data_IF_784295814297
#
_entry.id   IF_784295814297
#
_cell.length_a   1.000
_cell.length_b   1.000
_cell.length_c   1.000
_cell.angle_alpha   90.00
_cell.angle_beta   90.00
_cell.angle_gamma   90.00
#
_symmetry.space_group_name_H-M   'P 1'
#
loop_
_entity.id
_entity.type
_entity.pdbx_description
1 polymer ?
#
# COMPACT_ATOMS: atom_id res chain seq x y z
N UNK A 1 -15.65 9.23 3.07
CA UNK A 1 -15.43 8.14 3.65
C UNK A 1 -14.10 7.67 3.19
N UNK A 2 -13.51 6.93 4.63
CA UNK A 2 -12.30 6.82 4.96
C UNK A 2 -11.45 5.60 3.76
N UNK A 3 -10.45 6.28 3.22
CA UNK A 3 -9.64 5.16 2.26
C UNK A 3 -9.94 5.59 0.78
N UNK A 4 -11.04 6.35 0.42
CA UNK A 4 -11.00 6.56 -0.74
C UNK A 4 -9.63 7.10 -1.48
N UNK A 5 -9.37 7.44 -2.75
CA UNK A 5 -8.62 7.86 -3.48
C UNK A 5 -8.44 8.96 -3.14
N UNK A 6 -7.38 9.72 -2.65
CA UNK A 6 -6.92 11.17 -2.77
C UNK A 6 -6.49 10.92 -0.54
N UNK A 7 -6.94 9.98 -0.21
CA UNK A 7 -6.76 9.68 1.27
C UNK A 7 -5.13 9.52 1.96
N UNK A 8 -4.95 10.31 2.78
CA UNK A 8 -3.34 9.86 3.11
C UNK A 8 -3.18 9.18 4.64
N UNK A 9 -2.18 8.42 4.45
CA UNK A 9 -1.88 7.32 5.08
C UNK A 9 -0.42 7.31 6.04
N UNK A 10 -0.58 6.95 6.91
CA UNK A 10 0.57 6.91 7.59
C UNK A 10 1.10 5.10 7.92
N UNK A 11 2.49 5.02 7.08
CA UNK A 11 2.98 3.81 7.35
C UNK A 11 3.87 3.98 8.54
N UNK A 12 3.40 3.04 9.46
CA UNK A 12 4.31 2.96 10.56
C UNK A 12 4.00 1.10 11.20
N UNK A 13 5.44 1.23 12.31
CA UNK A 13 5.91 -0.01 12.92
C UNK A 13 6.15 -1.60 11.94
N UNK A 14 6.67 -1.58 10.77
CA UNK A 14 6.20 -2.47 9.52
C UNK A 14 7.40 -3.41 9.95
N UNK A 15 7.47 -4.87 9.12
CA UNK A 15 8.37 -5.89 9.27
C UNK A 15 8.79 -6.30 8.60
N UNK A 16 9.61 -6.24 8.10
CA UNK A 16 10.59 -7.22 6.63
C UNK A 16 11.99 -5.91 6.43
N UNK A 17 11.82 -5.12 5.48
CA UNK A 17 12.52 -4.26 4.57
C UNK A 17 12.98 -3.15 5.50
N UNK A 18 14.21 -3.53 6.08
CA UNK A 18 14.49 -2.19 7.27
C UNK A 18 14.86 -0.84 6.21
N UNK A 19 15.39 -1.01 5.37
CA UNK A 19 15.32 0.16 4.21
C UNK A 19 13.91 0.89 4.29
N UNK A 20 13.37 0.54 4.27
CA UNK A 20 11.97 1.34 3.97
C UNK A 20 10.93 1.34 5.21
N UNK A 21 11.03 -0.25 5.89
CA UNK A 21 10.51 0.49 7.69
C UNK A 21 10.70 1.03 8.93
N UNK A 22 12.34 1.65 8.74
CA UNK A 22 13.11 1.71 9.45
C UNK A 22 12.69 3.83 9.88
N UNK A 23 11.67 4.23 9.42
CA UNK A 23 11.08 5.32 9.20
C UNK A 23 9.59 5.41 9.59
N UNK A 24 8.76 6.35 9.41
CA UNK A 24 7.37 6.48 9.70
C UNK A 24 7.27 7.17 8.10
N UNK A 25 6.57 6.50 6.96
CA UNK A 25 6.19 6.96 5.82
C UNK A 25 4.60 7.63 5.90
N UNK A 26 4.69 8.76 5.02
CA UNK A 26 3.58 9.22 4.06
C UNK A 26 2.77 8.61 3.10
N UNK A 27 1.98 8.42 3.11
CA UNK A 27 1.26 7.58 1.37
C UNK A 27 0.00 8.40 1.10
N UNK A 28 -0.29 8.61 -0.31
CA UNK A 28 -1.63 9.11 -0.80
C UNK A 28 -1.53 8.03 -1.43
N UNK A 29 -3.39 7.21 -1.13
CA UNK A 29 -4.16 6.32 -1.79
C UNK A 29 -4.07 7.31 -3.63
N UNK A 30 -4.01 6.73 -4.31
CA UNK A 30 -3.88 7.10 -6.30
C UNK A 30 -4.47 6.34 -6.56
N UNK A 31 -5.26 6.83 -7.89
CA UNK A 31 -5.56 5.64 -8.76
C UNK A 31 -5.02 5.96 -10.10
N UNK A 32 -4.23 4.83 -10.79
CA UNK A 32 -4.01 4.98 -11.93
C UNK A 32 -4.23 3.95 -13.16
N UNK A 33 -4.34 4.42 -14.55
CA UNK A 33 -4.76 3.69 -15.67
C UNK A 33 -4.06 2.13 -15.47
N UNK A 34 -3.35 1.89 -15.37
CA UNK A 34 -2.34 0.68 -15.11
C UNK A 34 -2.82 -0.17 -14.44
N UNK A 35 -3.32 0.20 -12.84
CA UNK A 35 -3.53 -0.58 -11.68
C UNK A 35 -5.07 -1.12 -11.36
N UNK A 36 -5.27 -2.10 -11.24
CA UNK A 36 -6.51 -2.90 -11.39
C UNK A 36 -7.24 -2.78 -10.37
N UNK A 37 -6.59 -2.72 -8.89
CA UNK A 37 -7.16 -2.50 -7.69
C UNK A 37 -6.91 -3.60 -6.97
N UNK A 38 -5.84 -4.47 -7.93
CA UNK A 38 -5.93 -5.67 -7.25
C UNK A 38 -4.42 -6.73 -7.34
N UNK A 39 -4.03 -7.40 -6.37
CA UNK A 39 -2.52 -8.36 -6.36
C UNK A 39 -3.29 -9.76 -6.53
N UNK A 40 -2.72 -10.51 -6.77
CA UNK A 40 -3.36 -12.13 -6.81
C UNK A 40 -3.26 -12.38 -5.17
N UNK A 41 -3.25 -11.85 -4.13
CA UNK A 41 -3.53 -12.08 -2.67
C UNK A 41 -5.01 -11.25 -2.60
N UNK A 42 -5.92 -10.45 -3.47
CA UNK A 42 -7.02 -9.65 -3.61
C UNK A 42 -6.85 -8.55 -3.56
N UNK A 43 -7.99 -7.59 -3.37
CA UNK A 43 -7.71 -6.30 -2.66
C UNK A 43 -6.37 -5.42 -2.52
N UNK A 44 -6.37 -4.48 -3.47
CA UNK A 44 -5.19 -3.73 -3.16
C UNK A 44 -5.38 -2.72 -3.46
N UNK A 45 -4.82 -1.59 -2.26
CA UNK A 45 -4.79 -0.17 -2.34
C UNK A 45 -3.50 0.01 -3.39
N UNK A 46 -3.37 1.39 -4.40
CA UNK A 46 -2.06 1.99 -4.50
C UNK A 46 -2.30 2.87 -3.98
N UNK A 47 -0.73 3.13 -3.23
CA UNK A 47 -0.42 4.05 -2.99
C UNK A 47 0.84 4.81 -3.46
N UNK A 48 0.90 6.32 -3.61
CA UNK A 48 2.10 6.55 -3.90
C UNK A 48 3.21 7.61 -2.52
N UNK A 49 4.13 7.63 -2.67
CA UNK A 49 4.50 8.09 -1.01
C UNK A 49 4.70 9.30 -1.59
N UNK A 50 4.52 10.58 -0.04
CA UNK A 50 4.71 11.70 -0.13
C UNK A 50 5.81 12.25 0.15
N UNK A 51 6.72 11.99 0.77
CA UNK A 51 7.71 12.78 0.61
C UNK A 51 8.82 11.50 1.25
N UNK A 52 9.98 11.82 1.67
CA UNK A 52 11.00 10.84 2.26
C UNK A 52 12.37 10.70 1.23
N UNK A 53 13.09 10.28 1.28
CA UNK A 53 13.89 8.99 0.35
C UNK A 53 13.20 8.18 -0.80
N UNK A 54 12.08 8.02 -0.48
CA UNK A 54 10.91 7.39 -1.31
C UNK A 54 10.13 8.36 -2.48
N UNK A 55 10.21 9.25 -2.23
CA UNK A 55 9.14 10.28 -2.47
C UNK A 55 8.42 10.08 -3.84
N UNK A 56 7.46 10.09 -4.68
CA UNK A 56 6.41 9.64 -5.81
C UNK A 56 6.92 8.11 -5.81
N UNK A 57 7.80 7.33 -4.97
CA UNK A 57 7.58 5.84 -5.31
C UNK A 57 6.07 4.78 -4.85
N UNK A 58 5.43 4.69 -6.15
CA UNK A 58 4.69 3.39 -5.45
C UNK A 58 4.91 2.59 -5.16
N UNK A 59 3.89 1.67 -3.84
CA UNK A 59 3.67 0.77 -3.51
C UNK A 59 2.39 0.40 -3.34
N UNK A 60 1.92 -1.05 -3.12
CA UNK A 60 0.57 -1.71 -3.25
C UNK A 60 0.38 -2.44 -2.01
N UNK A 61 -0.81 -2.11 -1.29
CA UNK A 61 -0.88 -2.94 -0.03
C UNK A 61 -2.14 -3.63 -0.04
N UNK A 62 -1.76 -4.78 0.20
CA UNK A 62 -3.19 -5.95 0.44
C UNK A 62 -3.22 -6.43 1.69
N UNK A 63 -4.63 -6.87 2.42
CA UNK A 63 -5.09 -7.08 3.33
C UNK A 63 -3.99 -8.48 4.14
N UNK A 64 -3.65 -8.08 5.25
CA UNK A 64 -2.75 -9.07 6.03
C UNK A 64 -4.10 -10.06 6.48
N UNK A 65 -5.07 -9.73 6.93
CA UNK A 65 -6.66 -10.01 7.73
C UNK A 65 -7.42 -10.90 6.63
N UNK A 66 -8.52 -11.79 7.28
CA UNK A 66 -9.36 -12.32 6.15
C UNK A 66 -10.32 -11.20 5.87
N UNK A 67 -10.54 -10.23 6.59
CA UNK A 67 -11.33 -8.81 6.37
C UNK A 67 -10.56 -8.01 4.72
N UNK A 68 -11.50 -7.71 3.71
CA UNK A 68 -10.74 -6.39 3.16
C UNK A 68 -10.19 -5.36 3.68
N UNK A 69 -9.60 -4.51 2.94
CA UNK A 69 -8.99 -3.29 3.34
C UNK A 69 -9.91 -2.17 3.61
N UNK A 70 -11.53 -2.50 2.69
CA UNK A 70 -12.43 -1.44 2.76
C UNK A 70 -13.20 -1.87 3.83
N UNK A 71 -13.44 -3.26 4.63
CA UNK A 71 -13.85 -3.69 5.80
C UNK A 71 -12.87 -2.95 7.10
N UNK A 72 -11.92 -3.57 6.83
CA UNK A 72 -11.36 -2.82 7.79
C UNK A 72 -11.65 -1.57 8.53
N UNK A 73 -11.38 -0.47 7.43
CA UNK A 73 -11.51 1.50 7.40
C UNK A 73 -12.81 1.31 7.80
N UNK A 74 -14.18 0.82 7.91
CA UNK A 74 -15.03 0.50 8.65
C UNK A 74 -15.34 0.24 10.35
N UNK A 75 -14.35 -0.38 10.80
CA UNK A 75 -14.05 -0.36 11.98
C UNK A 75 -13.20 0.92 12.71
N UNK A 76 -12.32 1.06 12.14
CA UNK A 76 -12.03 2.26 12.67
C UNK A 76 -10.66 2.32 11.28
N UNK A 77 -9.65 3.42 12.10
CA UNK A 77 -8.42 3.92 10.71
C UNK A 77 -7.31 3.39 10.74
N UNK A 78 -7.00 2.40 11.57
CA UNK A 78 -5.86 1.36 11.06
C UNK A 78 -6.37 0.30 10.33
N UNK A 79 -5.78 0.15 9.51
CA UNK A 79 -5.55 -1.42 8.79
C UNK A 79 -3.93 -2.34 8.93
N UNK A 80 -4.29 -3.28 8.96
CA UNK A 80 -3.20 -4.41 9.15
C UNK A 80 -2.90 -4.74 7.51
N UNK A 81 -1.96 -4.61 7.22
CA UNK A 81 -1.28 -4.55 5.50
C UNK A 81 -0.04 -5.57 5.56
N UNK A 82 -0.05 -6.20 4.07
CA UNK A 82 1.24 -6.75 3.30
C UNK A 82 1.64 -5.75 2.35
N UNK A 83 2.68 -5.14 2.31
CA UNK A 83 3.56 -3.98 1.61
C UNK A 83 4.04 -4.61 0.41
N UNK A 84 3.75 -4.32 -1.01
CA UNK A 84 4.30 -4.39 -2.27
C UNK A 84 5.17 -3.59 -2.62
N UNK A 85 6.53 -3.66 -2.82
CA UNK A 85 7.03 -2.94 -3.95
C UNK A 85 6.61 -3.01 -5.52
N UNK A 86 6.46 -1.91 -5.65
CA UNK A 86 6.34 -1.90 -7.58
C UNK A 86 7.69 -1.53 -7.98
N UNK A 87 8.18 -2.97 -8.78
CA UNK A 87 9.04 -2.44 -9.46
C UNK A 87 8.65 -1.99 -11.33
N UNK A 88 9.23 -0.36 -11.08
CA UNK A 88 9.04 0.30 -12.37
C UNK A 88 7.33 0.09 -13.18
N UNK A 89 6.54 0.41 -12.01
CA UNK A 89 4.87 0.53 -12.70
C UNK A 89 4.61 1.76 -13.83
N UNK A 90 4.07 0.89 -14.90
CA UNK A 90 3.45 1.77 -15.80
C UNK A 90 2.35 0.98 -16.62
N UNK A 91 2.36 1.51 -17.87
CA UNK A 91 1.50 0.93 -18.60
C UNK A 91 1.78 -0.02 -19.32
N UNK A 92 0.52 -0.77 -18.99
CA UNK A 92 0.44 -2.23 -19.56
C UNK A 92 1.48 -3.54 -18.29
N UNK A 93 1.38 -2.83 -16.92
CA UNK A 93 2.01 -3.53 -15.69
C UNK A 93 0.96 -4.28 -15.56
N UNK A 94 0.97 -5.90 -15.58
CA UNK A 94 0.76 -6.50 -14.76
C UNK A 94 1.28 -7.48 -13.45
N UNK A 95 0.64 -6.92 -12.01
CA UNK A 95 1.06 -7.15 -10.87
C UNK A 95 1.46 -8.43 -11.01
N UNK A 96 2.51 -9.53 -10.93
CA UNK A 96 2.83 -10.43 -10.88
C UNK A 96 3.43 -10.81 -8.82
N UNK A 97 3.69 -11.45 -8.60
CA UNK A 97 4.55 -11.98 -7.19
C UNK A 97 5.51 -11.37 -7.36
N UNK A 98 6.53 -11.55 -8.50
CA UNK A 98 7.57 -11.28 -9.13
C UNK A 98 7.72 -9.75 -9.34
N UNK A 99 6.95 -9.12 -9.63
CA UNK A 99 6.69 -7.47 -9.92
C UNK A 99 6.04 -7.23 -9.07
N UNK A 100 5.31 -7.48 -8.06
CA UNK A 100 5.06 -6.87 -6.53
C UNK A 100 5.62 -7.48 -5.75
N UNK A 101 6.84 -7.83 -5.51
CA UNK A 101 7.27 -8.74 -4.32
C UNK A 101 6.65 -7.80 -2.87
N UNK A 102 6.59 -8.89 -1.62
CA UNK A 102 5.63 -8.24 -0.55
C UNK A 102 7.48 -8.27 0.14
N UNK A 103 7.35 -6.61 0.43
CA UNK A 103 8.84 -6.00 1.17
C UNK A 103 8.04 -6.30 2.84
N UNK A 104 7.43 -6.46 2.94
CA UNK A 104 6.81 -6.77 4.66
C UNK A 104 5.03 -6.36 5.39
N UNK A 105 5.09 -6.07 6.23
CA UNK A 105 4.03 -6.37 6.79
C UNK A 105 3.75 -4.69 7.39
N UNK A 106 3.09 -4.40 7.26
CA UNK A 106 2.71 -2.83 8.45
C UNK A 106 1.42 -2.71 8.75
N UNK A 107 1.03 -1.39 9.70
CA UNK A 107 -0.22 -0.74 10.39
C UNK A 107 -0.51 0.37 9.50
N UNK A 108 -0.99 0.85 8.63
CA UNK A 108 -1.66 1.97 8.00
C UNK A 108 -2.77 2.79 8.73
N UNK A 109 -2.66 3.96 9.27
CA UNK A 109 -3.39 4.67 9.54
C UNK A 109 -3.96 5.70 8.31
N UNK A 110 -5.34 5.86 8.04
CA UNK A 110 -5.66 7.17 7.64
C UNK A 110 -6.22 8.09 8.44
N UNK A 111 -5.27 9.20 7.80
CA UNK A 111 -5.22 10.47 8.38
C UNK A 111 -6.88 11.38 8.10
#
# INVERSE_FOLDING_TARGET
MRGQVGSIFRIDGGDGDQEFFGRTALARRVSEPWFTGTLPRGEAYLLQLTGGEYADEYIAVTSRQAASLSDQLKIGPWISVIVHRLADPGVGFVPTLESAPAIGMAVLEVL
#
